data_IF_021746625356
#
_entry.id   IF_021746625356
#
_cell.length_a   1.000
_cell.length_b   1.000
_cell.length_c   1.000
_cell.angle_alpha   90.00
_cell.angle_beta   90.00
_cell.angle_gamma   90.00
#
_symmetry.space_group_name_H-M   'P 1'
#
loop_
_entity.id
_entity.type
_entity.pdbx_description
1 polymer ?
#
# COMPACT_ATOMS: atom_id res chain seq x y z
N UNK A 1 5.76 -16.47 34.75
CA UNK A 1 4.59 -16.21 33.86
C UNK A 1 4.83 -15.38 33.34
N UNK A 2 5.69 -15.40 32.08
CA UNK A 2 6.39 -14.68 31.03
C UNK A 2 4.81 -14.22 29.86
N UNK A 3 4.24 -12.79 30.19
CA UNK A 3 3.51 -12.53 29.30
C UNK A 3 4.02 -11.79 27.98
N UNK A 4 4.17 -12.71 27.25
CA UNK A 4 4.89 -12.64 25.31
C UNK A 4 3.89 -11.41 24.85
N UNK A 5 3.61 -9.68 25.24
CA UNK A 5 3.31 -8.90 24.92
C UNK A 5 3.78 -9.37 23.33
N UNK A 6 2.56 -9.35 22.70
CA UNK A 6 2.50 -9.15 21.18
C UNK A 6 2.40 -8.01 20.32
N UNK A 7 4.02 -7.76 19.94
CA UNK A 7 4.66 -6.27 19.41
C UNK A 7 3.59 -6.05 18.72
N UNK A 8 2.78 -6.90 17.41
CA UNK A 8 2.09 -6.73 16.60
C UNK A 8 0.24 -6.33 17.13
N UNK A 9 0.12 -5.96 18.10
CA UNK A 9 -0.89 -5.78 18.76
C UNK A 9 -1.42 -4.21 18.48
N UNK A 10 -2.62 -4.83 17.62
CA UNK A 10 -3.59 -3.36 17.20
C UNK A 10 -3.91 -1.77 19.00
N UNK A 11 -3.78 -0.95 18.89
CA UNK A 11 -3.91 -0.44 19.75
C UNK A 11 -5.29 -0.10 19.87
N UNK A 12 -5.81 -0.30 21.09
CA UNK A 12 -7.63 -0.81 21.18
C UNK A 12 -7.94 0.73 21.07
N UNK A 13 -7.21 2.00 20.52
CA UNK A 13 -8.54 2.90 20.67
C UNK A 13 -8.13 4.13 19.52
N UNK A 14 -7.56 3.51 18.14
CA UNK A 14 -7.39 4.02 16.78
C UNK A 14 -8.60 3.95 16.17
N UNK A 15 -9.48 4.63 15.69
CA UNK A 15 -10.52 4.85 14.81
C UNK A 15 -9.58 4.40 12.88
N UNK A 16 -10.24 2.98 13.03
CA UNK A 16 -9.92 2.46 12.06
C UNK A 16 -10.66 3.46 10.89
N UNK A 17 -10.56 3.41 9.51
CA UNK A 17 -11.40 4.33 8.29
C UNK A 17 -10.67 3.10 7.16
N UNK A 18 -11.81 3.06 6.77
CA UNK A 18 -12.23 1.92 5.67
C UNK A 18 -12.08 2.18 4.39
N UNK A 19 -11.56 1.57 3.36
CA UNK A 19 -11.95 2.37 1.56
C UNK A 19 -11.56 1.28 1.10
N UNK A 20 -12.86 0.79 -0.10
CA UNK A 20 -12.56 -0.22 -0.78
C UNK A 20 -13.07 0.40 -2.14
N UNK A 21 -12.60 -1.37 -3.05
CA UNK A 21 -12.42 -1.12 -4.71
C UNK A 21 -13.93 -1.79 -4.95
N UNK A 22 -14.27 -0.74 -5.97
CA UNK A 22 -15.33 -1.19 -6.45
C UNK A 22 -15.86 -2.36 -6.96
N UNK A 23 -14.82 -2.69 -7.82
CA UNK A 23 -14.50 -3.83 -9.16
C UNK A 23 -13.35 -4.36 -8.69
N UNK A 24 -12.41 -4.36 -10.28
CA UNK A 24 -10.90 -4.85 -10.25
C UNK A 24 -10.21 -3.84 -9.71
N UNK A 25 -9.04 -4.29 -8.99
CA UNK A 25 -8.50 -3.39 -8.81
C UNK A 25 -7.73 -2.50 -9.63
N UNK A 26 -7.07 -3.09 -11.07
CA UNK A 26 -6.54 -2.81 -11.95
C UNK A 26 -7.89 -1.65 -12.66
N UNK A 27 -8.98 -1.80 -12.45
CA UNK A 27 -10.12 -0.62 -13.51
C UNK A 27 -11.12 -1.02 -12.07
N UNK A 28 -11.39 0.46 -11.61
CA UNK A 28 -12.27 0.25 -10.52
C UNK A 28 -12.34 1.86 -10.20
N UNK A 29 -13.12 2.31 -8.76
CA UNK A 29 -12.92 3.25 -8.34
C UNK A 29 -12.75 3.04 -7.02
N UNK A 30 -11.75 3.70 -5.97
CA UNK A 30 -11.73 3.41 -4.54
C UNK A 30 -12.54 4.10 -3.62
N UNK A 31 -13.77 3.82 -3.14
CA UNK A 31 -14.73 4.46 -2.37
C UNK A 31 -14.27 4.43 -0.69
N UNK A 32 -15.02 5.63 -0.81
CA UNK A 32 -14.45 6.03 0.68
C UNK A 32 -15.65 5.57 2.01
N UNK A 33 -15.71 5.64 3.08
CA UNK A 33 -16.47 5.08 3.95
C UNK A 33 -18.26 5.74 3.89
N UNK A 34 -17.86 7.26 3.22
CA UNK A 34 -19.57 8.01 2.77
C UNK A 34 -19.57 7.23 1.66
N UNK A 35 -19.41 6.28 1.19
CA UNK A 35 -19.44 5.74 -0.39
C UNK A 35 -19.44 6.63 -1.71
N UNK A 36 -18.59 7.61 -1.44
CA UNK A 36 -18.08 8.55 -2.64
C UNK A 36 -16.79 8.11 -3.15
N UNK A 37 -16.58 7.97 -4.08
CA UNK A 37 -15.33 7.95 -5.04
C UNK A 37 -14.40 8.68 -4.82
N UNK A 38 -13.21 8.06 -4.01
CA UNK A 38 -11.84 9.55 -3.27
C UNK A 38 -10.63 8.93 -4.38
N UNK A 39 -10.53 7.74 -4.95
CA UNK A 39 -9.60 7.65 -6.30
C UNK A 39 -10.20 6.75 -7.37
N UNK A 40 -9.86 6.83 -8.66
CA UNK A 40 -9.99 6.10 -9.93
C UNK A 40 -8.44 5.41 -10.28
N UNK A 41 -8.77 4.53 -10.90
CA UNK A 41 -7.96 3.36 -10.78
C UNK A 41 -8.54 2.51 -11.96
N UNK A 42 -7.25 2.82 -13.09
CA UNK A 42 -7.46 2.20 -14.42
C UNK A 42 -6.44 1.82 -15.51
N UNK A 43 -6.47 0.76 -15.96
CA UNK A 43 -5.15 0.25 -16.75
C UNK A 43 -5.60 0.86 -18.14
N UNK A 44 -4.44 1.34 -19.37
CA UNK A 44 -4.66 1.23 -20.82
C UNK A 44 -5.00 0.26 -21.41
N UNK A 45 -6.11 0.53 -22.48
CA UNK A 45 -6.25 -0.31 -23.47
C UNK A 45 -5.19 -2.05 -23.63
N UNK A 46 -3.88 -1.02 -23.25
CA UNK A 46 -2.96 -2.32 -23.82
C UNK A 46 -2.42 -3.08 -22.45
N UNK A 47 -2.94 -2.94 -21.54
CA UNK A 47 -2.18 -3.50 -20.19
C UNK A 47 -1.21 -3.06 -19.95
N UNK A 48 -0.34 -1.86 -20.54
CA UNK A 48 1.29 -1.42 -20.52
C UNK A 48 1.04 -0.22 -19.23
N UNK A 49 0.24 0.60 -18.98
CA UNK A 49 0.18 1.60 -18.01
C UNK A 49 -1.17 1.57 -16.69
N UNK A 50 -0.87 1.77 -15.60
CA UNK A 50 -2.08 1.70 -14.91
C UNK A 50 -1.77 2.99 -14.27
N UNK A 51 -2.98 4.20 -14.30
CA UNK A 51 -3.38 5.31 -13.65
C UNK A 51 -4.13 5.59 -12.15
N UNK A 52 -3.50 6.24 -11.67
CA UNK A 52 -3.94 6.25 -10.17
C UNK A 52 -4.39 8.13 -9.96
N UNK A 53 -5.63 8.17 -9.98
CA UNK A 53 -6.65 9.26 -10.26
C UNK A 53 -6.87 9.75 -8.89
N UNK A 54 -6.68 10.84 -8.67
CA UNK A 54 -7.54 11.72 -7.06
C UNK A 54 -8.00 12.99 -7.65
N UNK A 55 -9.28 13.07 -7.15
CA UNK A 55 -10.04 14.21 -7.69
C UNK A 55 -9.89 14.80 -8.40
N UNK A 56 -9.75 14.04 -9.68
CA UNK A 56 -9.44 14.24 -11.11
C UNK A 56 -7.42 14.70 -12.08
N UNK A 57 -6.99 14.60 -10.58
CA UNK A 57 -5.02 15.01 -10.63
C UNK A 57 -4.85 13.02 -10.62
N UNK A 58 -3.71 13.11 -11.66
CA UNK A 58 -2.94 12.34 -11.78
C UNK A 58 -2.17 12.02 -10.76
N UNK A 59 -2.09 11.12 -9.57
CA UNK A 59 -1.41 11.08 -8.26
C UNK A 59 -0.08 10.15 -8.32
N UNK A 60 -0.62 9.09 -9.58
CA UNK A 60 0.62 7.97 -9.76
C UNK A 60 0.22 7.44 -10.94
N UNK A 61 1.67 6.98 -11.99
CA UNK A 61 1.10 6.24 -12.96
C UNK A 61 2.26 5.03 -13.02
N UNK A 62 1.93 4.01 -12.76
CA UNK A 62 2.90 2.69 -13.27
C UNK A 62 2.68 2.28 -14.40
N UNK A 63 4.08 1.95 -14.87
CA UNK A 63 4.44 1.85 -16.31
C UNK A 63 5.02 0.23 -15.58
N UNK A 64 4.34 -0.72 -16.43
CA UNK A 64 4.51 -2.52 -16.41
C UNK A 64 5.69 -2.97 -16.66
N UNK A 65 5.77 -2.53 -18.15
CA UNK A 65 6.54 -3.30 -18.39
C UNK A 65 8.66 -2.59 -18.44
N UNK A 66 8.09 -1.23 -18.11
CA UNK A 66 9.22 -0.83 -17.79
C UNK A 66 9.63 -1.00 -16.41
N UNK A 67 8.78 -1.50 -15.65
CA UNK A 67 8.38 -1.89 -14.15
C UNK A 67 9.23 -0.44 -13.03
N UNK A 68 8.49 0.90 -13.40
CA UNK A 68 8.43 2.28 -12.82
C UNK A 68 7.01 2.35 -12.61
N UNK A 69 7.11 3.58 -11.56
CA UNK A 69 6.24 4.32 -11.45
C UNK A 69 6.40 5.41 -11.05
N UNK A 70 5.86 6.13 -11.47
CA UNK A 70 5.64 8.15 -11.65
C UNK A 70 5.16 8.38 -10.30
N UNK A 71 4.97 9.65 -9.72
CA UNK A 71 4.71 10.25 -8.64
C UNK A 71 4.55 11.45 -8.93
N UNK A 72 3.27 11.93 -8.75
CA UNK A 72 3.14 13.41 -9.35
C UNK A 72 3.63 14.93 -8.28
N UNK A 73 3.91 14.22 -7.06
CA UNK A 73 4.37 14.72 -5.84
C UNK A 73 5.86 14.32 -5.70
N UNK A 74 6.40 13.99 -6.03
CA UNK A 74 7.82 13.78 -6.10
C UNK A 74 8.27 14.43 -7.49
N UNK A 75 8.97 15.35 -7.31
CA UNK A 75 10.56 15.75 -8.39
C UNK A 75 11.24 14.48 -8.85
N UNK A 76 10.81 13.54 -9.09
CA UNK A 76 11.51 12.68 -9.83
C UNK A 76 11.70 12.78 -11.12
N UNK A 77 12.68 11.99 -11.90
CA UNK A 77 13.30 12.01 -13.38
C UNK A 77 12.01 11.75 -13.99
N UNK A 78 11.87 12.13 -15.19
CA UNK A 78 10.62 11.99 -16.44
C UNK A 78 10.24 10.63 -16.30
N UNK A 79 11.51 9.75 -16.00
CA UNK A 79 10.98 8.34 -16.15
C UNK A 79 10.15 7.88 -14.42
N UNK A 80 10.30 8.58 -13.78
CA UNK A 80 9.57 7.59 -12.69
C UNK A 80 10.80 7.01 -11.86
N UNK A 81 10.67 6.68 -10.88
CA UNK A 81 10.93 5.49 -9.71
C UNK A 81 11.00 3.90 -10.33
N UNK A 82 12.10 3.12 -10.06
CA UNK A 82 11.59 1.48 -10.07
C UNK A 82 10.78 1.29 -8.80
N UNK A 83 9.72 0.16 -9.40
CA UNK A 83 9.03 -0.12 -8.54
C UNK A 83 9.59 -1.26 -7.54
N UNK A 84 11.13 -1.90 -7.39
CA UNK A 84 11.79 -2.68 -6.58
C UNK A 84 12.44 -1.88 -5.58
N UNK A 85 12.56 -0.20 -6.45
CA UNK A 85 13.09 1.01 -5.48
C UNK A 85 12.24 1.20 -4.44
N UNK A 86 10.85 1.75 -4.84
CA UNK A 86 9.50 2.70 -4.01
C UNK A 86 9.07 0.78 -3.07
N UNK A 87 8.67 -0.23 -3.45
CA UNK A 87 8.44 -0.95 -2.67
C UNK A 87 9.16 -2.29 -2.77
N UNK A 88 10.61 -2.35 -1.83
CA UNK A 88 11.87 -2.87 -2.06
C UNK A 88 11.41 -3.88 -1.46
N UNK A 89 11.64 -5.72 -2.05
CA UNK A 89 11.80 -6.75 -1.27
C UNK A 89 12.75 -7.05 -0.57
N UNK A 90 12.58 -7.26 0.69
CA UNK A 90 13.85 -8.08 1.65
C UNK A 90 14.75 -9.05 1.06
N UNK A 91 16.14 -9.09 0.56
CA UNK A 91 16.52 -10.25 0.12
C UNK A 91 16.72 -11.22 1.22
N UNK A 92 16.88 -10.92 2.25
CA UNK A 92 17.23 -12.31 3.46
C UNK A 92 16.67 -12.38 4.39
N UNK A 93 15.21 -11.92 4.36
CA UNK A 93 14.34 -12.01 5.46
C UNK A 93 12.72 -12.55 4.62
N UNK A 94 12.79 -14.14 4.59
CA UNK A 94 11.68 -14.94 4.95
C UNK A 94 11.76 -15.28 6.47
N UNK A 95 11.29 -14.61 7.06
CA UNK A 95 10.88 -14.29 8.72
C UNK A 95 9.41 -14.92 9.01
N UNK A 96 9.60 -16.61 8.50
CA UNK A 96 8.87 -17.09 8.98
C UNK A 96 7.71 -16.97 8.10
N UNK A 97 8.44 -16.94 6.53
CA UNK A 97 7.64 -17.80 5.22
C UNK A 97 6.52 -16.66 4.83
N UNK A 98 7.15 -14.92 5.28
CA UNK A 98 6.66 -13.97 4.84
C UNK A 98 7.31 -13.13 4.17
N UNK A 99 6.74 -12.90 2.78
CA UNK A 99 7.29 -11.47 2.16
C UNK A 99 7.12 -10.29 2.84
N UNK A 100 8.53 -9.96 3.14
CA UNK A 100 8.58 -8.23 3.80
C UNK A 100 9.19 -7.53 2.98
N UNK A 101 8.51 -6.35 2.94
CA UNK A 101 8.97 -5.27 1.62
C UNK A 101 8.56 -3.98 2.46
N UNK A 102 9.73 -2.95 1.50
CA UNK A 102 10.13 -1.79 2.45
C UNK A 102 10.04 -0.64 1.57
N UNK A 103 9.44 0.23 2.48
CA UNK A 103 8.72 1.64 1.96
C UNK A 103 9.46 2.41 2.39
N UNK A 104 9.82 3.80 1.94
CA UNK A 104 10.26 4.99 2.28
C UNK A 104 9.17 6.20 1.38
N UNK A 105 8.52 6.84 2.53
CA UNK A 105 7.48 8.09 2.45
C UNK A 105 8.08 9.03 3.45
N UNK A 106 7.95 10.10 2.49
CA UNK A 106 7.78 11.76 3.46
C UNK A 106 8.87 11.46 4.24
N UNK A 107 10.22 10.84 4.26
CA UNK A 107 11.48 10.54 5.03
C UNK A 107 10.93 9.26 6.28
N UNK A 108 9.89 9.00 5.96
CA UNK A 108 9.82 7.95 6.88
C UNK A 108 9.91 6.66 6.94
N UNK A 109 10.37 5.35 7.03
CA UNK A 109 10.43 3.68 6.93
C UNK A 109 9.71 3.49 7.09
N UNK A 110 9.09 2.64 6.24
CA UNK A 110 7.79 1.44 6.65
C UNK A 110 7.92 -0.08 5.94
N UNK A 111 7.18 -0.81 6.84
CA UNK A 111 7.03 -2.08 7.00
C UNK A 111 6.30 -2.78 5.88
N UNK A 112 6.01 -3.32 4.80
CA UNK A 112 4.30 -4.08 4.28
C UNK A 112 5.02 -5.49 4.67
N UNK A 113 4.03 -6.43 5.94
CA UNK A 113 4.44 -7.72 5.85
C UNK A 113 3.33 -8.19 5.37
N UNK A 114 3.44 -9.33 4.71
CA UNK A 114 2.41 -10.43 4.31
C UNK A 114 2.23 -11.13 4.82
N UNK A 115 0.68 -11.71 5.27
CA UNK A 115 0.25 -12.61 6.23
C UNK A 115 -1.16 -12.88 5.68
N UNK A 116 -1.03 -14.23 5.14
CA UNK A 116 -2.84 -14.75 4.64
C UNK A 116 -3.07 -13.97 3.44
N UNK A 117 -4.42 -13.38 3.20
CA UNK A 117 -4.53 -12.46 2.15
C UNK A 117 -4.70 -11.22 2.67
N UNK A 118 -3.53 -10.85 3.14
CA UNK A 118 -3.48 -9.66 3.51
C UNK A 118 -2.03 -8.80 3.73
N UNK A 119 -1.91 -7.67 3.48
CA UNK A 119 -0.77 -7.12 4.12
C UNK A 119 -1.04 -5.89 4.89
N UNK A 120 0.18 -5.99 6.09
CA UNK A 120 0.11 -4.97 7.12
C UNK A 120 1.29 -3.98 7.27
N UNK A 121 0.59 -2.91 7.18
CA UNK A 121 1.65 -1.92 7.22
C UNK A 121 2.29 -1.67 8.41
N UNK A 122 3.61 -1.32 8.81
CA UNK A 122 4.29 -1.02 10.20
C UNK A 122 5.71 0.09 10.25
N UNK A 123 5.56 0.85 11.16
CA UNK A 123 6.20 1.57 10.90
C UNK A 123 7.72 0.98 11.21
N UNK A 124 9.01 1.59 11.18
CA UNK A 124 10.61 0.61 10.77
C UNK A 124 10.48 0.24 12.35
N UNK A 125 10.79 -1.02 12.19
CA UNK A 125 11.68 -2.27 13.08
C UNK A 125 12.87 -1.62 13.58
N UNK A 126 12.92 -0.63 14.25
CA UNK A 126 14.58 0.15 14.08
C UNK A 126 14.54 -0.86 15.96
N UNK A 127 15.71 -1.40 16.31
CA UNK A 127 15.67 -1.68 17.50
C UNK A 127 14.98 -0.78 18.88
N UNK A 128 14.88 -1.03 19.48
CA UNK A 128 14.25 -0.82 20.76
C UNK A 128 13.19 0.15 20.75
N UNK A 129 12.20 -0.13 19.48
CA UNK A 129 11.16 0.61 19.44
C UNK A 129 10.00 -0.62 18.65
N UNK A 130 8.62 -0.13 19.88
CA UNK A 130 7.45 -0.96 19.11
C UNK A 130 7.05 -0.36 18.01
N UNK A 131 6.89 -1.29 16.79
CA UNK A 131 6.42 -1.18 15.48
C UNK A 131 5.08 -0.44 16.06
N UNK A 132 4.61 0.65 14.97
CA UNK A 132 3.18 0.75 15.38
C UNK A 132 2.55 0.72 13.97
N UNK A 133 1.36 -0.47 13.97
CA UNK A 133 0.71 -0.83 13.18
C UNK A 133 -0.08 0.35 12.44
N UNK A 134 -0.44 0.39 11.38
CA UNK A 134 -0.37 2.22 10.26
C UNK A 134 -1.36 1.62 9.81
N UNK A 135 -1.96 0.28 8.65
CA UNK A 135 -2.74 -0.05 7.87
C UNK A 135 -2.65 -1.29 7.40
N UNK A 136 -3.69 -1.62 6.65
CA UNK A 136 -3.33 -3.39 6.33
C UNK A 136 -4.19 -3.14 4.79
N UNK A 137 -4.04 -4.06 4.01
CA UNK A 137 -4.65 -4.46 2.73
C UNK A 137 -5.23 -5.50 2.42
N UNK A 138 -6.51 -6.01 2.48
CA UNK A 138 -6.94 -6.64 2.55
C UNK A 138 -7.56 -7.49 1.39
N UNK A 139 -7.48 -8.48 0.26
CA UNK A 139 -8.38 -9.21 -0.53
C UNK A 139 -9.24 -9.92 0.39
N UNK A 140 -10.35 -9.59 -0.21
CA UNK A 140 -12.06 -10.16 0.45
C UNK A 140 -12.58 -11.38 -0.42
N UNK A 141 -13.20 -11.69 0.07
CA UNK A 141 -13.65 -12.69 -0.33
C UNK A 141 -14.54 -12.81 -1.43
N UNK A 142 -14.67 -12.53 -2.52
CA UNK A 142 -15.07 -12.04 -3.69
C UNK A 142 -14.39 -10.75 -4.50
N UNK A 143 -12.84 -11.26 -4.49
CA UNK A 143 -12.06 -10.18 -5.34
C UNK A 143 -11.70 -8.85 -5.58
N UNK A 144 -12.43 -8.47 -4.32
CA UNK A 144 -12.44 -7.11 -3.88
C UNK A 144 -11.58 -6.44 -2.87
N UNK A 145 -10.06 -5.98 -3.43
CA UNK A 145 -9.39 -5.45 -2.47
C UNK A 145 -10.18 -4.50 -1.56
N UNK A 146 -9.76 -4.45 0.17
CA UNK A 146 -9.80 -2.98 0.79
C UNK A 146 -8.86 -2.30 1.08
N UNK A 147 -8.16 -1.35 1.68
CA UNK A 147 -7.32 -0.51 2.30
C UNK A 147 -8.35 -0.02 3.53
N UNK A 148 -7.28 -0.24 4.43
CA UNK A 148 -8.14 0.15 5.96
C UNK A 148 -6.47 1.28 6.37
N UNK A 149 -6.77 2.24 7.08
CA UNK A 149 -6.10 3.03 8.15
C UNK A 149 -6.79 3.13 9.14
N UNK A 150 -5.74 3.67 10.22
CA UNK A 150 -5.71 4.29 11.56
C UNK A 150 -5.90 5.64 10.87
N UNK A 151 -6.56 6.21 11.77
CA UNK A 151 -6.51 7.74 11.63
C UNK A 151 -5.22 8.04 11.80
N UNK A 152 -4.34 8.04 12.30
CA UNK A 152 -2.73 8.50 12.38
C UNK A 152 -2.35 8.65 11.06
N UNK A 153 -2.54 7.23 10.49
CA UNK A 153 -1.91 7.45 8.99
C UNK A 153 -2.38 7.87 8.45
N UNK A 154 -3.35 8.83 8.06
CA UNK A 154 -4.29 9.80 7.25
C UNK A 154 -3.43 10.75 7.62
N UNK A 155 -3.19 11.03 8.48
CA UNK A 155 -2.37 12.75 9.19
C UNK A 155 -1.50 12.44 8.73
N UNK A 156 -0.84 11.32 8.85
CA UNK A 156 0.61 11.09 8.04
C UNK A 156 0.36 10.63 6.34
N UNK A 157 -0.54 11.13 5.22
CA UNK A 157 -0.59 11.15 4.24
C UNK A 157 -0.26 9.85 3.72
N UNK A 158 -0.73 9.17 4.63
CA UNK A 158 -0.32 7.71 3.79
C UNK A 158 -1.67 7.11 3.06
N UNK A 159 -2.84 7.58 2.79
CA UNK A 159 -3.58 7.25 2.24
C UNK A 159 -3.44 6.83 0.71
N UNK A 160 -2.59 8.01 -0.18
CA UNK A 160 -1.90 7.79 -1.29
C UNK A 160 -0.95 6.33 -1.84
N UNK A 161 0.31 6.54 -0.74
CA UNK A 161 1.02 5.38 -1.08
C UNK A 161 0.64 4.39 -0.19
N UNK A 162 -0.62 4.03 0.53
CA UNK A 162 -1.42 2.20 0.62
C UNK A 162 -2.23 2.42 -0.43
N UNK A 163 -3.13 3.00 -1.14
CA UNK A 163 -3.85 2.99 -2.60
C UNK A 163 -2.61 2.92 -3.58
N UNK A 164 -1.72 3.29 -3.68
CA UNK A 164 -0.50 2.69 -4.56
C UNK A 164 -0.40 1.21 -4.34
N UNK A 165 0.54 0.71 -3.31
CA UNK A 165 1.28 -0.25 -2.83
C UNK A 165 -0.38 -1.25 -2.92
N UNK A 166 -1.72 -1.30 -2.84
CA UNK A 166 -2.57 -1.64 -2.82
C UNK A 166 -2.84 -2.50 -4.42
N UNK A 167 -2.59 -1.32 -5.28
CA UNK A 167 -2.54 -2.00 -7.06
C UNK A 167 -1.35 -2.75 -6.83
N UNK A 168 -0.14 -2.31 -6.64
CA UNK A 168 1.45 -3.38 -6.68
C UNK A 168 1.00 -4.53 -6.21
N UNK A 169 0.58 -4.73 -5.27
CA UNK A 169 0.76 -5.68 -4.25
C UNK A 169 -0.56 -6.82 -4.53
N UNK A 170 -1.33 -6.60 -5.24
CA UNK A 170 -2.57 -7.06 -5.14
C UNK A 170 -3.39 -7.11 -7.14
N UNK A 171 -2.74 -6.39 -7.60
CA UNK A 171 -2.98 -6.48 -9.20
C UNK A 171 -2.91 -8.29 -9.71
N UNK A 172 -2.03 -8.51 -9.48
CA UNK A 172 -1.54 -9.87 -9.83
C UNK A 172 -0.37 -9.89 -10.79
N UNK A 173 0.02 -8.93 -10.87
CA UNK A 173 1.31 -8.33 -12.05
C UNK A 173 2.56 -8.17 -11.33
N UNK A 174 3.60 -9.08 -11.74
CA UNK A 174 5.31 -8.42 -11.52
C UNK A 174 5.56 -7.62 -11.10
N UNK A 175 6.20 -7.61 -10.25
CA UNK A 175 6.64 -6.24 -9.78
C UNK A 175 8.34 -5.98 -9.09
N UNK A 176 8.92 -7.32 -9.16
CA UNK A 176 10.34 -7.88 -8.60
C UNK A 176 10.81 -7.45 -9.93
#
# INVERSE_FOLDING_TARGET
MNTTTNPFACPDSSRIISFAFSSSILNSHLMGPDLQPYYRVFTDSFGHATHIFSQGHEIACIRWAAKRIKLSSITGGEDGTPISEWLSESPNIEVIGRVLRYMDFSGAKYSWIRKDNRYSLYTSLKMGATPAWMARIIDEEGGVARVELFADSIWRGLLDPCVIAAVLLFSGRDID
#
